data_IF_267612531580
#
_entry.id   IF_267612531580
#
_cell.length_a   1.000
_cell.length_b   1.000
_cell.length_c   1.000
_cell.angle_alpha   90.00
_cell.angle_beta   90.00
_cell.angle_gamma   90.00
#
_symmetry.space_group_name_H-M   'P 1'
#
loop_
_entity.id
_entity.type
_entity.pdbx_description
1 polymer ?
#
# COMPACT_ATOMS: atom_id res chain seq x y z
N UNK A 1 41.06 -20.14 -50.05
CA UNK A 1 41.93 -19.85 -49.27
C UNK A 1 41.47 -18.70 -48.64
N UNK A 2 41.92 -18.81 -47.36
CA UNK A 2 42.66 -17.91 -46.13
C UNK A 2 41.81 -16.89 -45.34
N UNK A 3 40.36 -16.81 -44.54
CA UNK A 3 40.83 -16.41 -43.20
C UNK A 3 41.80 -15.45 -42.51
N UNK A 4 41.19 -14.62 -41.59
CA UNK A 4 41.88 -13.06 -40.75
C UNK A 4 40.83 -12.61 -40.67
N UNK A 5 40.67 -12.22 -39.45
CA UNK A 5 40.73 -11.82 -38.28
C UNK A 5 40.92 -9.79 -38.66
N UNK A 6 40.14 -9.40 -37.37
CA UNK A 6 40.31 -8.94 -35.88
C UNK A 6 39.14 -8.39 -35.49
N UNK A 7 38.65 -8.59 -33.78
CA UNK A 7 38.14 -8.10 -33.40
C UNK A 7 38.34 -7.10 -32.48
N UNK A 8 37.58 -5.85 -32.57
CA UNK A 8 37.89 -4.89 -31.73
C UNK A 8 36.19 -4.48 -30.85
N UNK A 9 36.41 -4.68 -29.28
CA UNK A 9 35.52 -4.57 -28.58
C UNK A 9 35.30 -3.03 -28.23
N UNK A 10 34.09 -2.47 -29.16
CA UNK A 10 33.86 -1.08 -27.53
C UNK A 10 32.52 -1.36 -27.43
N UNK A 11 32.46 -1.83 -25.62
CA UNK A 11 31.27 -2.17 -25.23
C UNK A 11 31.09 -0.06 -24.92
N UNK A 12 29.83 0.38 -25.22
CA UNK A 12 29.35 1.56 -24.46
C UNK A 12 28.24 1.22 -24.59
N UNK A 13 27.46 1.09 -23.48
CA UNK A 13 26.36 0.34 -22.48
C UNK A 13 26.15 1.74 -21.92
N UNK A 14 25.28 2.32 -22.39
CA UNK A 14 24.64 3.53 -21.47
C UNK A 14 22.80 3.87 -22.28
N UNK A 15 22.18 4.37 -21.92
CA UNK A 15 20.91 4.69 -21.97
C UNK A 15 19.99 3.92 -23.18
N UNK A 16 20.58 2.94 -24.09
CA UNK A 16 20.15 2.50 -25.11
C UNK A 16 19.56 1.02 -24.51
N UNK A 17 19.21 0.76 -23.40
CA UNK A 17 19.22 -0.98 -23.24
C UNK A 17 17.78 -0.44 -22.23
N UNK A 18 17.53 0.34 -21.55
CA UNK A 18 16.14 0.24 -20.54
C UNK A 18 14.72 -0.06 -21.05
N UNK A 19 14.73 0.92 -22.19
CA UNK A 19 13.38 0.46 -22.86
C UNK A 19 13.57 -0.76 -23.70
N UNK A 20 14.45 -1.33 -24.39
CA UNK A 20 14.89 -2.90 -24.73
C UNK A 20 14.58 -4.00 -24.12
N UNK A 21 15.42 -3.87 -22.53
CA UNK A 21 14.93 -4.85 -21.57
C UNK A 21 13.78 -4.64 -21.12
N UNK A 22 13.38 -3.76 -20.80
CA UNK A 22 11.66 -4.22 -20.43
C UNK A 22 10.93 -4.72 -21.45
N UNK A 23 11.17 -4.45 -23.37
CA UNK A 23 10.20 -5.03 -23.86
C UNK A 23 10.75 -6.51 -23.72
N UNK A 24 12.00 -7.14 -23.54
CA UNK A 24 12.20 -8.44 -23.30
C UNK A 24 11.91 -9.31 -22.26
N UNK A 25 11.59 -8.09 -21.23
CA UNK A 25 11.26 -9.20 -19.92
C UNK A 25 9.93 -9.22 -19.54
N UNK A 26 9.10 -8.14 -20.23
CA UNK A 26 7.38 -7.63 -19.94
C UNK A 26 6.59 -8.88 -20.78
N UNK A 27 7.05 -9.78 -21.59
CA UNK A 27 6.79 -10.89 -21.83
C UNK A 27 6.56 -11.85 -21.22
N UNK A 28 4.89 -11.69 -20.19
CA UNK A 28 4.16 -12.36 -19.89
C UNK A 28 3.67 -13.50 -21.42
N UNK A 29 4.04 -14.55 -20.81
CA UNK A 29 3.70 -16.10 -21.54
C UNK A 29 2.67 -15.93 -22.28
N UNK A 30 2.77 -15.07 -23.50
CA UNK A 30 1.45 -15.43 -24.51
C UNK A 30 1.33 -16.46 -25.02
N UNK A 31 0.79 -17.66 -24.63
CA UNK A 31 0.39 -19.22 -24.91
C UNK A 31 -0.15 -18.60 -26.25
N UNK A 32 0.94 -19.12 -27.15
CA UNK A 32 0.65 -19.20 -28.57
C UNK A 32 0.04 -20.26 -28.72
N UNK A 33 -1.43 -20.72 -28.49
CA UNK A 33 -1.99 -21.98 -29.16
C UNK A 33 -2.41 -21.69 -30.52
N UNK A 34 -2.02 -22.80 -31.57
CA UNK A 34 -1.88 -22.94 -32.86
C UNK A 34 -3.05 -24.14 -32.90
N UNK A 35 -3.58 -23.90 -33.77
CA UNK A 35 -5.36 -25.39 -33.63
C UNK A 35 -6.13 -25.37 -32.59
N UNK A 36 -7.48 -25.77 -33.28
CA UNK A 36 -8.17 -26.01 -34.17
C UNK A 36 -9.25 -26.11 -33.71
N UNK A 37 -10.41 -26.46 -34.36
CA UNK A 37 -11.74 -27.05 -34.12
C UNK A 37 -12.20 -27.32 -33.15
N UNK A 38 -13.70 -26.74 -32.64
CA UNK A 38 -14.47 -27.32 -31.69
C UNK A 38 -14.71 -28.40 -31.94
N UNK A 39 -15.15 -29.62 -31.31
CA UNK A 39 -15.94 -30.25 -31.46
C UNK A 39 -16.48 -30.47 -29.82
N UNK A 40 -17.85 -30.92 -29.89
CA UNK A 40 -18.38 -31.31 -28.43
C UNK A 40 -18.31 -33.00 -28.07
N UNK A 41 -18.08 -33.36 -27.27
CA UNK A 41 -18.02 -34.60 -26.75
C UNK A 41 -18.63 -34.71 -25.22
N UNK A 42 -19.16 -35.53 -24.83
CA UNK A 42 -20.51 -35.44 -23.56
C UNK A 42 -19.89 -37.12 -23.27
N UNK A 43 -19.11 -37.40 -22.22
CA UNK A 43 -19.56 -38.71 -21.40
C UNK A 43 -18.97 -37.98 -20.17
N UNK A 44 -19.97 -38.57 -18.94
CA UNK A 44 -20.00 -39.33 -17.84
C UNK A 44 -19.08 -40.51 -17.49
N UNK A 45 -19.02 -40.36 -15.82
CA UNK A 45 -18.92 -41.32 -14.95
C UNK A 45 -16.97 -41.94 -15.02
N UNK A 46 -16.82 -41.46 -13.33
CA UNK A 46 -16.58 -42.19 -12.78
C UNK A 46 -14.80 -42.71 -12.61
N UNK A 47 -14.14 -43.24 -11.41
CA UNK A 47 -12.92 -43.03 -11.12
C UNK A 47 -12.34 -42.36 -9.65
N UNK A 48 -12.52 -43.16 -8.72
CA UNK A 48 -12.02 -43.62 -7.41
C UNK A 48 -10.31 -42.58 -7.33
N UNK A 49 -10.13 -41.96 -6.13
CA UNK A 49 -9.01 -40.94 -5.56
C UNK A 49 -8.27 -42.66 -5.02
N UNK A 50 -6.75 -42.31 -5.05
CA UNK A 50 -6.71 -43.18 -3.80
C UNK A 50 -6.08 -42.40 -2.84
N UNK A 51 -6.26 -42.64 -1.93
CA UNK A 51 -5.64 -42.14 -0.34
C UNK A 51 -4.17 -41.96 -0.27
N UNK A 52 -3.79 -41.03 -0.11
CA UNK A 52 -1.90 -40.29 0.39
C UNK A 52 -1.93 -39.40 1.55
N UNK A 53 -1.33 -39.97 2.25
CA UNK A 53 -1.05 -39.26 4.19
C UNK A 53 -0.83 -37.98 3.84
N UNK A 54 -1.70 -36.95 4.86
CA UNK A 54 -1.45 -35.65 5.42
C UNK A 54 -0.01 -35.59 6.19
N UNK A 55 1.20 -35.03 5.34
CA UNK A 55 2.39 -34.66 5.97
C UNK A 55 1.82 -33.28 7.06
N UNK A 56 1.50 -33.21 7.92
CA UNK A 56 1.87 -31.94 8.93
C UNK A 56 2.71 -30.56 8.13
N UNK A 57 2.45 -30.03 7.53
CA UNK A 57 3.19 -28.64 7.42
C UNK A 57 2.94 -27.89 9.00
N UNK A 58 3.55 -27.86 9.70
CA UNK A 58 3.27 -27.14 10.81
C UNK A 58 4.13 -25.95 10.04
N UNK A 59 3.24 -24.72 11.28
CA UNK A 59 3.23 -23.40 10.98
C UNK A 59 5.01 -22.49 11.54
N UNK A 60 5.69 -22.46 10.20
CA UNK A 60 6.79 -22.02 10.66
C UNK A 60 7.01 -21.62 9.01
N UNK A 61 7.19 -20.45 8.73
CA UNK A 61 7.21 -19.08 8.04
C UNK A 61 6.96 -18.38 8.58
N UNK A 62 8.08 -17.84 9.29
CA UNK A 62 8.46 -16.69 9.77
C UNK A 62 8.67 -15.23 8.31
N UNK A 63 7.46 -14.27 8.92
CA UNK A 63 7.99 -13.29 8.04
C UNK A 63 9.88 -12.89 8.31
N UNK A 64 10.44 -13.22 7.27
CA UNK A 64 11.18 -12.34 7.20
C UNK A 64 12.11 -12.57 5.60
N UNK A 65 11.21 -11.76 4.85
CA UNK A 65 11.61 -11.02 3.49
C UNK A 65 12.43 -9.91 4.21
N UNK A 66 13.41 -10.13 4.32
CA UNK A 66 14.33 -9.21 4.92
C UNK A 66 14.94 -8.43 3.76
N UNK A 67 14.76 -6.87 4.33
CA UNK A 67 15.64 -5.66 3.46
C UNK A 67 16.95 -5.85 3.56
N UNK A 68 18.05 -7.39 3.72
CA UNK A 68 18.98 -6.99 3.63
C UNK A 68 19.65 -7.47 2.48
N UNK A 69 19.25 -7.38 1.70
CA UNK A 69 20.43 -7.05 0.31
C UNK A 69 20.39 -6.12 -0.19
N UNK A 70 20.26 -4.58 0.40
CA UNK A 70 20.46 -3.41 -0.13
C UNK A 70 21.68 -3.05 0.35
N UNK A 71 22.70 -3.24 -0.63
CA UNK A 71 24.39 -2.74 -0.22
C UNK A 71 23.87 -1.07 0.08
N UNK A 72 24.47 -0.72 1.38
CA UNK A 72 24.41 0.57 1.79
C UNK A 72 22.89 0.90 2.01
N UNK A 73 21.98 0.19 2.53
CA UNK A 73 20.54 0.95 2.94
C UNK A 73 20.82 1.28 4.40
N UNK A 74 20.79 2.58 4.46
CA UNK A 74 19.53 3.20 5.88
C UNK A 74 18.59 2.71 6.26
N UNK A 75 18.76 2.08 7.51
CA UNK A 75 17.30 1.09 8.26
C UNK A 75 16.28 2.24 7.57
N UNK A 76 15.43 1.70 7.31
CA UNK A 76 14.41 1.55 7.88
C UNK A 76 13.29 1.66 8.63
N UNK A 77 12.70 2.80 9.07
CA UNK A 77 12.31 2.98 10.52
C UNK A 77 11.26 2.33 10.29
N UNK A 78 9.93 2.62 9.43
CA UNK A 78 8.93 1.86 9.36
C UNK A 78 8.59 0.91 7.92
N UNK A 79 8.96 -0.20 8.32
CA UNK A 79 8.80 -1.10 6.88
C UNK A 79 7.57 -1.12 6.51
N UNK A 80 7.69 -1.26 5.10
CA UNK A 80 6.58 -1.26 3.90
C UNK A 80 5.87 -2.79 4.52
N UNK A 81 4.12 -2.49 4.67
CA UNK A 81 3.34 -3.70 4.35
C UNK A 81 3.58 -4.81 3.38
N UNK A 82 3.46 -6.02 3.81
CA UNK A 82 3.66 -7.09 2.60
C UNK A 82 2.44 -7.56 1.95
N UNK A 83 2.85 -8.45 0.43
CA UNK A 83 1.58 -8.73 -0.34
C UNK A 83 2.43 -10.07 -0.71
N UNK A 84 0.97 -11.23 -1.02
CA UNK A 84 1.91 -12.25 -1.13
C UNK A 84 1.78 -12.43 -3.09
N UNK A 85 1.82 -11.54 -3.73
CA UNK A 85 1.50 -11.66 -5.03
C UNK A 85 2.34 -10.48 -5.78
N UNK A 86 2.46 -9.45 -5.16
CA UNK A 86 3.74 -8.26 -5.89
C UNK A 86 4.38 -7.60 -4.74
N UNK A 87 5.52 -6.91 -5.33
CA UNK A 87 6.21 -6.01 -4.32
C UNK A 87 6.58 -4.83 -4.82
N UNK A 88 6.84 -4.09 -4.30
CA UNK A 88 7.17 -2.48 -4.82
C UNK A 88 8.07 -2.35 -5.70
N UNK A 89 8.93 -3.03 -5.87
CA UNK A 89 9.82 -3.01 -7.04
C UNK A 89 9.14 -3.16 -8.36
N UNK A 90 7.76 -4.14 -8.44
CA UNK A 90 6.91 -3.96 -9.57
C UNK A 90 5.87 -2.69 -9.84
N UNK A 91 5.80 -2.34 -9.00
CA UNK A 91 5.13 -0.84 -9.27
C UNK A 91 6.01 -0.04 -9.53
N UNK A 92 7.19 0.16 -8.96
CA UNK A 92 8.00 1.04 -9.62
C UNK A 92 8.57 0.69 -10.98
N UNK A 93 9.01 -0.11 -11.38
CA UNK A 93 9.34 -1.06 -12.79
C UNK A 93 7.57 -0.02 -13.85
N UNK A 94 6.39 -0.75 -13.08
CA UNK A 94 5.61 -0.19 -14.29
C UNK A 94 5.53 1.40 -14.46
N UNK A 95 5.69 2.37 -13.34
CA UNK A 95 5.57 3.35 -12.96
C UNK A 95 6.80 3.91 -14.37
N UNK A 96 7.85 3.74 -13.88
CA UNK A 96 9.33 3.91 -14.79
C UNK A 96 8.96 3.59 -16.25
N UNK A 97 7.82 2.24 -16.91
CA UNK A 97 7.58 2.15 -17.92
C UNK A 97 6.29 2.92 -18.21
N UNK A 98 5.70 3.60 -18.01
CA UNK A 98 4.78 4.33 -17.95
C UNK A 98 4.96 5.98 -18.70
N UNK A 99 6.43 6.09 -17.50
CA UNK A 99 6.70 7.48 -17.89
C UNK A 99 7.66 7.53 -19.11
N UNK A 100 8.39 6.33 -19.28
CA UNK A 100 9.57 6.43 -19.98
C UNK A 100 9.09 5.91 -21.88
N UNK A 101 8.03 4.90 -22.00
CA UNK A 101 7.35 4.15 -23.03
C UNK A 101 8.66 3.41 -23.88
N UNK A 102 8.21 3.30 -25.07
CA UNK A 102 9.51 2.47 -25.98
C UNK A 102 10.91 3.34 -26.38
N UNK A 103 10.46 4.93 -25.99
CA UNK A 103 11.58 5.87 -26.46
C UNK A 103 12.83 6.68 -25.54
N UNK A 104 12.59 6.42 -24.35
CA UNK A 104 12.55 6.76 -23.36
C UNK A 104 12.34 8.18 -23.11
N UNK A 105 12.95 9.58 -21.97
CA UNK A 105 12.90 10.79 -22.01
C UNK A 105 13.64 11.15 -23.18
N UNK A 106 12.75 11.73 -24.30
CA UNK A 106 13.37 11.97 -25.80
C UNK A 106 13.70 13.34 -25.25
N UNK A 107 13.84 14.38 -24.28
CA UNK A 107 14.07 15.52 -23.76
C UNK A 107 15.08 15.61 -23.62
N UNK A 108 15.64 14.57 -22.59
CA UNK A 108 16.73 14.47 -22.01
C UNK A 108 18.02 13.81 -22.90
N UNK A 109 17.61 13.13 -23.62
CA UNK A 109 18.60 12.59 -24.64
C UNK A 109 19.06 13.75 -26.06
N UNK A 110 17.94 14.72 -25.86
CA UNK A 110 18.22 15.84 -26.73
C UNK A 110 19.19 16.95 -26.41
N UNK A 111 18.91 17.02 -25.30
CA UNK A 111 19.33 18.49 -24.18
C UNK A 111 20.28 18.32 -23.59
N UNK A 112 20.64 17.20 -22.94
CA UNK A 112 21.72 16.62 -22.28
C UNK A 112 22.82 15.92 -22.56
N UNK A 113 24.15 16.67 -22.04
CA UNK A 113 25.31 15.47 -22.88
C UNK A 113 25.09 14.12 -21.66
N UNK A 114 25.50 13.10 -22.57
CA UNK A 114 25.48 12.01 -22.16
C UNK A 114 26.96 12.01 -20.71
N UNK A 115 27.75 12.50 -21.14
CA UNK A 115 28.65 12.72 -19.51
C UNK A 115 28.19 13.31 -18.45
N UNK A 116 26.88 14.46 -18.93
CA UNK A 116 27.08 15.52 -17.95
C UNK A 116 26.36 15.18 -16.62
N UNK A 117 27.04 16.03 -15.46
CA UNK A 117 26.95 15.45 -13.87
C UNK A 117 26.22 16.55 -13.69
N UNK A 118 25.06 16.36 -12.65
CA UNK A 118 24.17 16.80 -12.05
C UNK A 118 24.32 16.95 -10.27
N UNK A 119 24.15 17.65 -9.62
CA UNK A 119 23.43 17.94 -8.19
C UNK A 119 22.15 17.88 -8.02
N UNK A 120 21.18 17.49 -7.87
CA UNK A 120 19.96 17.95 -7.43
C UNK A 120 19.20 18.03 -6.00
N UNK A 121 18.22 19.15 -5.65
CA UNK A 121 18.31 19.19 -4.21
C UNK A 121 16.26 19.27 -4.29
N UNK A 122 16.04 18.11 -2.91
CA UNK A 122 14.93 17.44 -2.65
C UNK A 122 14.45 18.76 -1.71
N UNK A 123 13.14 19.57 -2.01
CA UNK A 123 13.25 20.93 -1.25
C UNK A 123 11.21 20.61 -1.02
N UNK A 124 10.84 21.00 0.07
CA UNK A 124 9.81 20.72 0.75
C UNK A 124 9.09 22.21 0.26
N UNK A 125 8.06 22.06 -0.54
CA UNK A 125 7.04 23.09 -0.65
C UNK A 125 5.95 23.57 -0.23
N UNK A 126 5.37 23.35 0.87
CA UNK A 126 4.51 23.09 1.89
C UNK A 126 5.18 22.40 3.43
N UNK A 127 4.26 22.41 4.34
CA UNK A 127 4.57 22.26 5.53
C UNK A 127 3.48 20.83 6.02
N UNK A 128 4.24 20.01 6.10
CA UNK A 128 3.73 18.22 7.01
C UNK A 128 4.47 17.17 6.82
N UNK A 129 4.29 15.91 7.07
CA UNK A 129 4.59 14.92 7.50
C UNK A 129 5.77 13.88 5.67
N UNK A 130 6.82 13.96 6.15
CA UNK A 130 7.66 13.43 4.78
C UNK A 130 7.38 12.28 4.61
N UNK A 131 7.06 11.75 3.40
CA UNK A 131 6.78 10.15 3.50
C UNK A 131 7.28 9.74 2.12
N UNK A 132 7.90 8.53 1.94
CA UNK A 132 8.30 8.11 0.85
C UNK A 132 9.84 8.32 0.63
N UNK A 133 10.89 8.73 0.94
CA UNK A 133 11.88 8.53 1.07
C UNK A 133 12.83 6.87 0.66
N UNK A 134 12.26 5.90 1.26
CA UNK A 134 12.83 5.26 1.06
C UNK A 134 12.48 4.35 -0.11
N UNK A 135 10.95 5.03 -0.75
CA UNK A 135 10.43 4.57 -2.27
C UNK A 135 11.56 5.26 -2.65
N UNK A 136 11.65 6.18 -2.47
CA UNK A 136 12.70 6.96 -3.75
C UNK A 136 14.02 6.59 -4.23
N UNK A 137 14.49 6.14 -2.85
CA UNK A 137 15.41 5.29 -2.92
C UNK A 137 15.49 4.08 -3.66
N UNK A 138 14.51 3.62 -3.41
CA UNK A 138 14.50 2.25 -4.68
C UNK A 138 14.57 2.44 -5.96
N UNK A 139 13.30 3.66 -6.39
CA UNK A 139 13.62 4.35 -7.36
C UNK A 139 15.08 4.68 -8.09
N UNK A 140 15.63 5.75 -7.72
CA UNK A 140 16.78 6.09 -7.96
C UNK A 140 17.91 4.41 -8.30
N UNK A 141 17.65 4.03 -7.07
CA UNK A 141 18.60 2.74 -7.22
C UNK A 141 18.08 1.77 -8.67
N UNK A 142 16.92 1.70 -8.88
CA UNK A 142 16.53 1.17 -10.28
C UNK A 142 16.95 1.86 -11.51
N UNK A 143 16.57 3.46 -11.69
CA UNK A 143 16.84 3.98 -12.41
C UNK A 143 18.60 3.54 -12.68
N UNK A 144 19.32 3.88 -12.13
CA UNK A 144 21.04 3.99 -11.81
C UNK A 144 21.63 4.06 -10.34
N UNK A 145 22.08 3.03 -10.30
CA UNK A 145 22.60 2.19 -8.98
C UNK A 145 23.75 3.17 -8.71
N UNK A 146 24.77 4.08 -9.19
CA UNK A 146 25.30 4.89 -9.34
C UNK A 146 25.08 6.35 -8.94
N UNK A 147 24.19 6.60 -8.61
CA UNK A 147 23.27 7.62 -7.94
C UNK A 147 23.61 7.68 -6.30
N UNK A 148 24.37 8.71 -6.31
CA UNK A 148 24.70 8.95 -4.50
C UNK A 148 23.35 9.99 -4.09
N UNK A 149 22.43 9.14 -3.14
CA UNK A 149 21.89 10.01 -2.52
C UNK A 149 21.68 10.47 -1.30
N UNK A 150 21.55 11.55 -0.31
CA UNK A 150 21.83 12.35 0.77
C UNK A 150 20.56 12.40 1.53
N UNK A 151 20.14 11.97 2.68
CA UNK A 151 19.11 12.55 3.40
C UNK A 151 18.66 13.16 4.59
N UNK A 152 18.16 14.46 4.70
CA UNK A 152 18.93 14.79 6.27
C UNK A 152 17.91 14.50 6.83
N UNK A 153 16.20 14.03 6.68
CA UNK A 153 15.18 13.71 7.27
C UNK A 153 15.21 12.28 7.23
N UNK A 154 13.27 11.60 8.03
CA UNK A 154 13.31 10.45 7.57
C UNK A 154 11.55 10.17 7.38
N UNK A 155 11.63 8.96 6.86
CA UNK A 155 9.86 8.89 6.72
C UNK A 155 9.33 9.40 8.38
N UNK A 156 8.48 9.97 8.03
CA UNK A 156 7.62 10.22 9.53
C UNK A 156 7.78 11.86 9.76
N UNK A 157 9.50 12.18 9.75
CA UNK A 157 9.65 13.18 9.70
C UNK A 157 8.76 14.51 9.72
N UNK A 158 8.47 15.53 10.45
CA UNK A 158 7.91 17.14 10.04
C UNK A 158 8.88 17.64 9.10
N UNK A 159 8.24 18.50 7.87
CA UNK A 159 8.85 19.31 7.16
C UNK A 159 8.43 20.23 6.82
N UNK A 160 9.26 21.97 7.14
CA UNK A 160 8.48 23.03 6.78
C UNK A 160 8.89 23.56 5.05
N UNK A 161 7.92 23.85 5.04
CA UNK A 161 8.10 25.08 3.34
C UNK A 161 9.40 25.72 3.51
N UNK A 162 10.03 25.08 2.37
CA UNK A 162 11.60 25.85 2.01
C UNK A 162 12.74 25.04 2.77
N UNK A 163 12.51 23.42 3.64
CA UNK A 163 13.41 22.97 4.29
C UNK A 163 13.91 21.98 3.01
N UNK A 164 15.51 22.28 2.66
CA UNK A 164 15.85 21.36 1.80
C UNK A 164 16.22 19.87 2.63
N UNK A 165 15.68 18.81 2.15
CA UNK A 165 15.72 17.86 3.20
C UNK A 165 16.44 16.30 2.67
N UNK A 166 17.00 16.86 1.04
CA UNK A 166 17.74 15.22 0.30
C UNK A 166 18.20 16.04 -1.12
N UNK A 167 19.52 15.33 -1.22
CA UNK A 167 20.27 15.78 -2.31
C UNK A 167 20.61 14.45 -2.97
N UNK A 168 20.73 14.67 -4.24
CA UNK A 168 21.40 13.20 -5.48
C UNK A 168 21.57 13.89 -5.77
N UNK A 169 23.14 12.97 -6.37
CA UNK A 169 24.24 13.35 -7.34
C UNK A 169 24.37 11.88 -8.62
N UNK A 170 24.91 12.04 -9.39
CA UNK A 170 25.84 11.34 -10.40
C UNK A 170 25.02 11.97 -11.57
N UNK A 171 24.67 11.15 -12.66
CA UNK A 171 24.68 11.55 -14.26
C UNK A 171 23.07 12.72 -14.22
N UNK A 172 23.05 13.50 -14.92
CA UNK A 172 22.52 14.86 -15.25
C UNK A 172 20.93 13.75 -15.90
N UNK A 173 21.31 12.82 -16.53
CA UNK A 173 20.01 12.18 -17.26
C UNK A 173 19.33 11.11 -16.37
N UNK A 174 20.29 10.18 -15.68
CA UNK A 174 19.53 9.63 -14.64
C UNK A 174 18.82 10.41 -13.48
N UNK A 175 19.27 11.40 -12.76
CA UNK A 175 18.56 12.14 -11.85
C UNK A 175 17.41 12.47 -12.37
N UNK A 176 16.99 13.33 -13.81
CA UNK A 176 15.51 13.75 -14.74
C UNK A 176 14.94 12.98 -14.93
N UNK A 177 15.35 11.62 -15.15
CA UNK A 177 14.71 9.89 -15.64
C UNK A 177 13.71 9.89 -14.17
N UNK A 178 14.44 9.75 -12.67
CA UNK A 178 14.04 9.61 -11.59
C UNK A 178 13.02 10.78 -11.45
N UNK A 179 13.16 11.65 -11.50
CA UNK A 179 12.59 13.24 -10.89
C UNK A 179 10.94 12.62 -10.62
N UNK A 180 10.16 12.50 -12.17
CA UNK A 180 8.67 12.96 -11.95
C UNK A 180 8.35 11.61 -11.35
N UNK A 181 8.55 10.05 -11.59
CA UNK A 181 8.26 9.07 -10.69
C UNK A 181 8.71 9.06 -9.18
N UNK A 182 9.87 9.71 -8.86
CA UNK A 182 10.16 9.56 -7.59
C UNK A 182 9.43 10.86 -6.70
N UNK A 183 9.08 12.12 -7.46
CA UNK A 183 8.46 13.15 -6.57
C UNK A 183 6.81 12.78 -6.66
N UNK A 184 5.86 12.01 -7.57
CA UNK A 184 4.79 11.49 -7.57
C UNK A 184 4.38 10.53 -6.48
N UNK A 185 4.98 9.69 -6.10
CA UNK A 185 5.07 8.76 -5.18
C UNK A 185 5.05 9.70 -3.91
N UNK A 186 6.50 10.46 -3.37
CA UNK A 186 6.69 11.13 -2.42
C UNK A 186 5.62 11.91 -2.07
N UNK A 187 5.52 12.79 -2.90
CA UNK A 187 4.18 13.79 -2.77
C UNK A 187 3.02 12.44 -2.64
N UNK A 188 2.44 12.21 -3.40
CA UNK A 188 1.36 11.22 -2.50
C UNK A 188 1.54 10.88 -1.19
N UNK A 189 2.64 10.12 -1.46
CA UNK A 189 2.72 9.64 0.16
C UNK A 189 2.76 10.36 1.59
N UNK A 190 3.47 11.51 1.09
CA UNK A 190 3.90 12.81 2.32
C UNK A 190 2.07 13.28 2.35
N UNK A 191 1.66 13.49 1.01
CA UNK A 191 -0.19 13.73 1.76
C UNK A 191 -0.76 13.36 2.42
N UNK A 192 -0.74 11.71 1.78
CA UNK A 192 -1.40 11.06 3.21
C UNK A 192 -1.38 10.77 4.35
N UNK A 193 0.35 10.57 4.67
CA UNK A 193 0.99 10.72 6.26
C UNK A 193 0.13 12.25 6.88
N UNK A 194 0.41 13.14 6.10
CA UNK A 194 0.20 14.36 6.25
C UNK A 194 -1.06 14.34 7.17
N UNK A 195 -2.06 13.64 6.43
CA UNK A 195 -4.13 14.30 6.77
C UNK A 195 -4.21 12.81 8.09
N UNK A 196 -3.26 11.50 7.66
CA UNK A 196 -3.25 10.75 8.89
C UNK A 196 -2.87 10.73 10.36
N UNK A 197 -1.84 11.77 10.16
CA UNK A 197 -0.86 12.29 11.14
C UNK A 197 -2.15 13.03 12.20
N UNK A 198 -2.64 14.19 11.45
CA UNK A 198 -3.67 14.79 12.10
C UNK A 198 -4.76 14.05 12.47
N UNK A 199 -5.31 13.04 11.45
CA UNK A 199 -6.33 12.26 12.01
C UNK A 199 -6.55 11.37 13.35
N UNK A 200 -4.96 10.85 12.83
CA UNK A 200 -4.49 10.15 14.54
C UNK A 200 -4.39 10.65 15.58
N UNK A 201 -4.05 11.98 15.70
CA UNK A 201 -4.01 12.94 17.04
C UNK A 201 -5.65 13.52 17.31
N UNK A 202 -6.07 14.20 16.20
CA UNK A 202 -7.42 13.97 17.16
C UNK A 202 -8.61 12.88 17.27
N UNK A 203 -8.12 11.54 16.78
CA UNK A 203 -8.83 10.49 16.91
C UNK A 203 -8.46 10.22 18.63
N UNK A 204 -7.76 10.16 19.03
CA UNK A 204 -7.38 9.78 20.75
C UNK A 204 -8.43 9.96 21.76
N UNK A 205 -8.59 9.06 22.44
CA UNK A 205 -7.58 7.35 22.26
C UNK A 205 -7.65 6.68 21.26
N UNK A 206 -8.71 6.50 20.53
CA UNK A 206 -8.92 5.73 19.05
C UNK A 206 -7.78 5.54 18.05
N UNK A 207 -7.63 4.62 17.76
CA UNK A 207 -6.60 4.16 16.45
C UNK A 207 -7.08 4.62 15.40
N UNK A 208 -6.64 5.25 14.48
CA UNK A 208 -6.72 5.56 12.88
C UNK A 208 -6.47 4.10 11.95
N UNK A 209 -7.51 3.08 10.97
CA UNK A 209 -7.52 2.90 10.12
C UNK A 209 -7.41 3.21 9.29
N UNK A 210 -7.11 3.04 7.76
CA UNK A 210 -7.29 3.50 6.21
C UNK A 210 -8.29 1.71 6.54
N UNK A 211 -8.78 2.05 4.59
CA UNK A 211 -9.56 0.92 4.24
C UNK A 211 -8.86 0.73 2.85
N UNK A 212 -9.43 -0.60 2.23
CA UNK A 212 -9.46 -1.06 1.03
C UNK A 212 -9.55 0.09 -0.38
N UNK A 213 -10.21 1.29 0.05
CA UNK A 213 -10.27 2.02 -0.83
C UNK A 213 -8.79 2.97 -1.51
N UNK A 214 -7.93 2.38 -1.96
CA UNK A 214 -6.76 2.83 -1.85
C UNK A 214 -6.72 3.31 -3.53
N UNK A 215 -5.88 3.74 -4.04
CA UNK A 215 -5.69 4.11 -5.30
C UNK A 215 -5.31 2.43 -6.36
N UNK A 216 -5.87 2.26 -7.45
CA UNK A 216 -5.62 0.80 -7.58
C UNK A 216 -4.48 0.64 -8.17
N UNK A 217 -3.48 -0.73 -7.97
CA UNK A 217 -1.99 -1.06 -7.95
C UNK A 217 -1.28 -0.32 -7.01
N UNK A 218 -1.89 0.48 -6.21
CA UNK A 218 -0.68 1.24 -5.42
C UNK A 218 -1.09 1.06 -3.72
N UNK A 219 -1.47 0.01 -3.66
CA UNK A 219 -1.91 -0.40 -2.13
C UNK A 219 -1.07 -0.21 -1.24
N UNK A 220 0.12 -0.91 -1.46
CA UNK A 220 1.23 -1.00 -0.62
C UNK A 220 1.94 0.33 -0.20
N UNK A 221 1.72 1.22 -0.84
CA UNK A 221 2.02 2.57 -1.06
C UNK A 221 1.39 3.15 -0.12
N UNK A 222 0.05 3.09 -0.81
CA UNK A 222 -0.80 4.23 0.39
C UNK A 222 -0.88 3.75 1.59
N UNK A 223 -1.08 2.74 2.09
CA UNK A 223 -0.78 1.86 3.16
C UNK A 223 0.12 2.06 3.90
N UNK A 224 1.28 1.75 3.30
CA UNK A 224 2.67 2.42 3.86
C UNK A 224 3.00 3.93 4.45
N UNK A 225 2.42 4.96 3.30
CA UNK A 225 1.85 6.12 3.58
C UNK A 225 1.20 6.28 5.35
N UNK A 226 0.04 5.41 5.20
CA UNK A 226 -0.47 5.63 6.84
C UNK A 226 0.24 4.84 7.85
N UNK A 227 1.00 3.93 7.44
CA UNK A 227 1.70 3.86 8.41
C UNK A 227 2.63 5.06 9.15
N UNK A 228 3.53 5.09 8.08
CA UNK A 228 4.69 6.29 8.50
C UNK A 228 3.78 7.40 9.12
N UNK A 229 2.29 7.90 8.60
CA UNK A 229 1.51 8.65 9.24
C UNK A 229 1.03 9.08 10.91
N UNK A 230 1.67 7.63 11.43
CA UNK A 230 1.00 7.20 12.75
C UNK A 230 -0.51 6.50 13.02
N UNK A 231 -1.30 6.02 11.61
CA UNK A 231 -2.15 5.49 11.73
C UNK A 231 -1.56 3.95 11.57
N UNK A 232 -2.33 2.85 11.87
CA UNK A 232 -2.50 1.37 11.73
C UNK A 232 -3.08 1.03 10.14
N UNK A 233 -2.40 -0.31 9.91
CA UNK A 233 -3.20 -0.95 8.72
C UNK A 233 -4.53 -1.72 9.25
N UNK A 234 -5.44 -1.41 8.57
CA UNK A 234 -6.58 -2.36 8.16
C UNK A 234 -5.88 -3.71 7.34
N UNK A 235 -7.11 -4.46 7.26
CA UNK A 235 -6.83 -5.78 6.33
C UNK A 235 -6.33 -5.33 5.12
N UNK A 236 -5.13 -5.78 4.55
CA UNK A 236 -4.08 -5.36 3.47
C UNK A 236 -5.21 -6.08 1.97
N UNK A 237 -6.43 -6.93 2.13
CA UNK A 237 -6.92 -7.82 1.00
C UNK A 237 -8.36 -8.57 1.20
N UNK A 238 -8.85 -9.40 0.71
CA UNK A 238 -9.90 -10.07 1.26
C UNK A 238 -9.04 -11.30 1.55
N UNK A 239 -8.00 -12.22 1.57
CA UNK A 239 -7.28 -12.98 2.04
C UNK A 239 -6.98 -13.23 3.22
N UNK A 240 -6.93 -12.13 3.97
CA UNK A 240 -5.93 -11.85 5.23
C UNK A 240 -6.85 -11.66 6.60
N UNK A 241 -8.27 -10.97 6.37
CA UNK A 241 -9.12 -11.31 7.84
C UNK A 241 -10.14 -11.03 6.91
N UNK A 242 -11.59 -11.97 8.00
CA UNK A 242 -12.52 -11.82 7.58
C UNK A 242 -13.70 -10.28 7.92
N UNK A 243 -14.13 -9.72 7.22
CA UNK A 243 -15.03 -8.86 7.61
C UNK A 243 -16.40 -8.97 6.51
N UNK A 244 -17.12 -9.34 7.66
CA UNK A 244 -18.61 -9.66 7.42
C UNK A 244 -19.49 -8.68 7.25
N UNK A 245 -19.75 -7.96 5.83
CA UNK A 245 -20.51 -6.92 5.43
C UNK A 245 -22.28 -7.18 5.69
N UNK A 246 -23.15 -5.84 5.58
CA UNK A 246 -24.17 -5.79 5.62
C UNK A 246 -24.78 -6.53 4.75
N UNK A 247 -24.27 -6.62 3.01
CA UNK A 247 -24.74 -8.01 1.60
C UNK A 247 -24.38 -8.78 2.17
N UNK A 248 -23.55 -9.75 3.00
CA UNK A 248 -23.24 -10.71 3.52
C UNK A 248 -24.02 -11.40 4.35
N UNK A 249 -24.25 -10.59 5.29
CA UNK A 249 -25.29 -10.39 6.65
C UNK A 249 -26.47 -10.93 5.98
N UNK A 250 -27.28 -10.48 4.68
CA UNK A 250 -28.41 -10.15 4.58
C UNK A 250 -28.38 -11.41 3.35
N UNK A 251 -27.68 -11.68 2.61
CA UNK A 251 -27.68 -13.16 1.61
C UNK A 251 -27.57 -14.38 2.85
N UNK A 252 -26.69 -14.19 3.55
CA UNK A 252 -26.90 -15.58 4.59
C UNK A 252 -27.71 -15.79 5.88
N UNK A 253 -29.08 -14.62 5.74
CA UNK A 253 -30.15 -14.67 6.36
C UNK A 253 -29.62 -14.34 7.74
N UNK A 254 -29.26 -13.35 8.00
CA UNK A 254 -28.75 -12.82 9.12
C UNK A 254 -27.27 -13.05 10.13
N UNK A 255 -27.36 -12.40 11.06
CA UNK A 255 -25.83 -12.03 11.62
C UNK A 255 -25.87 -13.39 12.07
N UNK A 256 -26.32 -14.35 13.25
CA UNK A 256 -25.94 -15.82 13.16
C UNK A 256 -25.89 -16.36 12.19
N UNK A 257 -25.81 -16.30 11.29
CA UNK A 257 -26.23 -17.24 10.09
C UNK A 257 -24.55 -17.48 9.47
N UNK A 258 -24.18 -15.95 9.23
CA UNK A 258 -23.06 -15.13 8.74
C UNK A 258 -22.09 -15.81 9.69
N UNK A 259 -21.82 -15.49 10.89
CA UNK A 259 -21.09 -16.37 12.32
C UNK A 259 -20.86 -17.27 11.82
N UNK A 260 -22.02 -18.35 12.20
CA UNK A 260 -21.52 -19.63 11.97
C UNK A 260 -20.89 -20.26 10.92
N UNK A 261 -21.39 -19.51 9.63
CA UNK A 261 -20.76 -19.81 8.41
C UNK A 261 -19.33 -19.76 8.02
N UNK A 262 -18.71 -17.97 8.73
CA UNK A 262 -17.38 -18.09 8.84
C UNK A 262 -16.71 -18.89 9.85
N UNK A 263 -17.09 -19.67 11.40
CA UNK A 263 -16.51 -20.58 12.28
C UNK A 263 -16.44 -21.72 11.44
N UNK A 264 -17.55 -22.32 10.46
CA UNK A 264 -17.08 -23.49 9.60
C UNK A 264 -16.29 -23.30 8.80
N UNK A 265 -16.05 -22.36 7.71
CA UNK A 265 -15.38 -22.35 7.09
C UNK A 265 -13.57 -22.20 7.80
N UNK A 266 -13.53 -21.36 8.89
CA UNK A 266 -12.87 -21.66 9.26
C UNK A 266 -12.05 -22.73 10.18
N UNK A 267 -13.07 -23.49 10.34
CA UNK A 267 -12.41 -24.89 11.04
C UNK A 267 -12.22 -25.27 9.70
N UNK A 268 -12.93 -26.04 8.91
CA UNK A 268 -12.85 -26.80 7.67
C UNK A 268 -11.58 -26.63 6.62
N UNK A 269 -11.02 -25.73 6.74
CA UNK A 269 -9.43 -24.61 6.40
C UNK A 269 -8.89 -24.34 7.22
N UNK A 270 -8.37 -25.09 8.55
CA UNK A 270 -7.77 -25.22 9.64
C UNK A 270 -7.27 -22.89 9.36
N UNK A 271 -7.67 -22.48 9.11
CA UNK A 271 -7.72 -21.48 9.45
C UNK A 271 -7.68 -20.43 10.57
N UNK A 272 -6.40 -19.50 10.88
CA UNK A 272 -6.42 -18.42 12.33
C UNK A 272 -6.38 -16.83 11.84
N UNK A 273 -7.53 -16.54 11.39
CA UNK A 273 -7.40 -14.83 10.59
C UNK A 273 -8.86 -14.82 11.50
N UNK A 274 -8.14 -12.83 11.74
CA UNK A 274 -9.46 -11.89 12.56
C UNK A 274 -10.55 -12.18 12.01
N UNK A 275 -12.02 -11.92 12.58
CA UNK A 275 -13.41 -12.17 12.05
C UNK A 275 -13.74 -10.50 12.60
N UNK A 276 -13.92 -9.91 11.57
CA UNK A 276 -15.01 -8.41 12.08
C UNK A 276 -16.22 -8.65 11.72
N UNK A 277 -17.22 -7.82 11.99
CA UNK A 277 -18.78 -8.37 11.70
C UNK A 277 -18.77 -6.46 11.51
N UNK A 278 -19.66 -5.71 10.42
CA UNK A 278 -20.38 -4.69 10.12
C UNK A 278 -21.58 -4.89 10.58
N UNK A 279 -22.21 -3.89 11.65
CA UNK A 279 -23.19 -3.42 12.39
C UNK A 279 -24.21 -2.25 11.85
N UNK A 280 -25.09 -2.34 11.92
CA UNK A 280 -26.06 -0.98 11.31
C UNK A 280 -26.81 -0.65 12.14
N UNK A 281 -27.33 -1.48 13.13
CA UNK A 281 -28.39 -1.28 14.51
C UNK A 281 -27.64 -1.66 15.51
N UNK A 282 -27.80 -1.27 16.63
CA UNK A 282 -27.76 -1.94 18.47
C UNK A 282 -28.57 -3.41 18.54
N UNK A 283 -29.62 -3.59 17.57
CA UNK A 283 -29.92 -4.90 17.62
C UNK A 283 -28.86 -6.44 16.84
N UNK A 284 -28.68 -5.72 15.79
CA UNK A 284 -27.79 -6.21 15.41
C UNK A 284 -26.19 -6.68 15.99
N UNK A 285 -25.77 -5.84 16.71
CA UNK A 285 -24.56 -5.69 17.83
C UNK A 285 -25.24 -6.79 18.80
N UNK A 286 -26.15 -6.72 19.23
CA UNK A 286 -26.66 -7.54 20.55
C UNK A 286 -26.69 -8.79 19.85
N UNK A 287 -27.15 -9.20 18.49
CA UNK A 287 -27.16 -10.22 17.99
C UNK A 287 -25.42 -11.29 17.83
N UNK A 288 -24.83 -10.33 17.85
CA UNK A 288 -22.98 -10.74 17.71
C UNK A 288 -22.76 -11.07 19.10
N UNK A 289 -23.21 -9.98 20.03
CA UNK A 289 -22.67 -10.70 21.65
C UNK A 289 -23.45 -11.97 21.89
N UNK A 290 -24.62 -12.24 21.46
CA UNK A 290 -25.30 -13.70 21.56
C UNK A 290 -24.42 -14.66 21.29
N UNK A 291 -24.16 -14.55 19.82
CA UNK A 291 -23.04 -15.50 18.98
C UNK A 291 -21.74 -15.61 20.00
N UNK A 292 -21.01 -14.43 20.08
CA UNK A 292 -19.76 -14.73 21.46
C UNK A 292 -19.79 -15.24 22.39
N UNK A 293 -21.09 -14.57 23.66
CA UNK A 293 -21.42 -15.06 24.53
C UNK A 293 -21.85 -16.52 24.27
N UNK A 294 -22.06 -17.23 23.41
CA UNK A 294 -21.97 -18.64 23.06
C UNK A 294 -20.99 -19.66 22.78
N UNK A 295 -19.96 -19.23 23.01
CA UNK A 295 -18.59 -19.49 23.48
C UNK A 295 -17.88 -20.72 21.91
N UNK A 296 -18.89 -20.48 21.09
CA UNK A 296 -18.50 -20.65 19.57
C UNK A 296 -18.24 -19.94 18.31
N UNK A 297 -18.00 -18.83 18.60
CA UNK A 297 -17.84 -17.49 17.90
C UNK A 297 -16.46 -16.90 17.85
N UNK A 298 -15.44 -17.01 17.25
CA UNK A 298 -14.18 -16.61 16.36
C UNK A 298 -14.37 -14.75 16.08
N UNK A 299 -15.19 -14.20 16.50
CA UNK A 299 -15.87 -12.63 16.45
C UNK A 299 -14.39 -12.27 17.13
N UNK A 300 -13.26 -11.32 16.57
CA UNK A 300 -12.56 -10.44 17.31
C UNK A 300 -12.85 -9.09 17.21
N UNK A 301 -13.83 -8.85 16.51
CA UNK A 301 -13.89 -7.60 16.19
C UNK A 301 -15.95 -6.74 15.86
N UNK A 302 -16.40 -5.68 16.04
CA UNK A 302 -17.74 -5.39 15.61
C UNK A 302 -17.40 -4.01 15.11
N UNK A 303 -17.55 -3.87 14.01
CA UNK A 303 -17.62 -2.48 12.95
C UNK A 303 -19.25 -1.35 13.36
N UNK A 304 -19.39 -0.76 13.99
CA UNK A 304 -20.28 0.09 14.33
C UNK A 304 -20.20 1.32 12.79
N UNK A 305 -20.81 0.80 11.94
CA UNK A 305 -21.13 1.60 10.76
C UNK A 305 -22.46 2.27 10.87
N UNK A 306 -21.92 3.56 10.21
CA UNK A 306 -22.94 5.15 10.33
C UNK A 306 -23.34 5.60 11.72
N UNK A 307 -22.90 5.13 12.65
CA UNK A 307 -23.62 5.41 14.19
C UNK A 307 -23.28 6.37 14.55
N UNK A 308 -22.86 7.55 13.50
CA UNK A 308 -22.21 9.32 13.68
C UNK A 308 -23.30 9.82 12.42
N UNK A 309 -24.05 10.75 13.55
CA UNK A 309 -24.84 11.77 12.46
C UNK A 309 -24.07 13.41 12.88
N UNK A 310 -23.85 14.18 11.73
CA UNK A 310 -24.13 15.26 11.88
C UNK A 310 -25.15 16.10 11.56
N UNK A 311 -25.65 16.84 12.49
CA UNK A 311 -26.98 17.73 12.78
C UNK A 311 -27.11 18.84 11.25
N UNK A 312 -28.37 19.09 11.27
CA UNK A 312 -28.07 20.25 10.55
C UNK A 312 -27.46 21.60 11.07
N UNK A 313 -27.19 21.83 12.53
CA UNK A 313 -26.69 23.02 13.01
C UNK A 313 -25.45 22.78 13.24
N UNK A 314 -24.42 21.85 12.67
CA UNK A 314 -23.31 21.26 12.36
C UNK A 314 -22.79 20.70 13.37
N UNK A 315 -23.78 20.17 14.63
CA UNK A 315 -23.59 19.34 15.97
C UNK A 315 -23.03 17.65 15.65
N UNK A 316 -21.88 17.37 15.97
CA UNK A 316 -21.58 15.97 16.12
C UNK A 316 -22.56 15.34 16.90
N UNK A 317 -23.25 14.14 16.86
CA UNK A 317 -24.31 13.30 17.48
C UNK A 317 -23.41 11.72 17.31
N UNK A 318 -22.95 11.70 18.84
CA UNK A 318 -22.18 10.02 18.70
C UNK A 318 -23.52 9.08 19.44
N UNK A 319 -25.00 9.68 20.05
CA UNK A 319 -25.23 9.05 21.22
C UNK A 319 -25.62 7.44 21.03
N UNK A 320 -25.76 7.24 19.61
CA UNK A 320 -26.25 5.62 19.17
C UNK A 320 -24.77 4.96 19.09
N UNK A 321 -23.23 5.56 19.04
CA UNK A 321 -22.06 5.00 18.95
C UNK A 321 -21.72 4.21 20.29
N UNK A 322 -22.31 5.94 21.64
CA UNK A 322 -21.51 5.61 22.68
C UNK A 322 -22.46 4.11 23.71
N UNK A 323 -24.00 4.31 23.35
CA UNK A 323 -25.03 3.18 23.11
C UNK A 323 -24.21 2.06 23.23
N UNK A 324 -23.80 1.44 21.54
CA UNK A 324 -23.23 0.28 21.09
C UNK A 324 -21.82 0.00 21.47
N UNK A 325 -21.05 0.91 22.27
CA UNK A 325 -19.58 0.83 22.87
C UNK A 325 -19.93 0.08 24.55
N UNK A 326 -20.53 1.07 25.06
CA UNK A 326 -21.01 0.42 26.45
C UNK A 326 -21.90 -1.09 26.35
N UNK A 327 -22.80 -0.96 25.69
CA UNK A 327 -23.31 -2.59 25.04
C UNK A 327 -22.43 -3.34 25.28
N UNK A 328 -21.47 -3.45 24.29
CA UNK A 328 -20.32 -3.97 23.94
C UNK A 328 -19.25 -4.34 25.17
N UNK A 329 -19.08 -3.16 25.84
CA UNK A 329 -18.15 -3.37 27.37
C UNK A 329 -17.06 -3.84 27.58
N UNK A 330 -16.20 -3.87 25.99
CA UNK A 330 -14.61 -4.46 25.90
C UNK A 330 -14.55 -5.51 25.76
N UNK A 331 -15.73 -6.62 25.74
CA UNK A 331 -15.59 -7.71 25.08
C UNK A 331 -15.00 -8.04 24.28
N UNK A 332 -15.17 -7.10 23.07
CA UNK A 332 -14.21 -7.24 21.28
C UNK A 332 -14.18 -6.10 20.85
N UNK A 333 -13.01 -5.80 20.37
CA UNK A 333 -12.69 -4.63 19.30
C UNK A 333 -13.93 -4.05 18.84
N UNK A 334 -13.84 -2.63 19.00
CA UNK A 334 -14.65 -2.13 17.91
C UNK A 334 -13.99 -0.62 17.39
N UNK A 335 -14.83 -0.50 15.98
CA UNK A 335 -14.29 0.18 14.84
C UNK A 335 -15.62 1.01 14.49
N UNK A 336 -15.06 1.80 14.72
CA UNK A 336 -16.08 3.46 14.15
C UNK A 336 -15.98 3.42 12.22
N UNK A 337 -16.51 3.25 11.64
CA UNK A 337 -16.93 4.12 10.31
C UNK A 337 -17.90 4.48 9.74
N UNK A 338 -17.76 5.35 8.21
CA UNK A 338 -18.33 6.19 7.82
C UNK A 338 -18.65 7.37 8.38
N UNK A 339 -18.57 8.00 6.91
CA UNK A 339 -18.63 9.60 6.90
C UNK A 339 -17.71 10.30 7.95
N UNK A 340 -16.18 9.20 8.32
CA UNK A 340 -15.36 9.58 9.09
C UNK A 340 -14.45 11.14 8.57
N UNK A 341 -14.70 12.41 9.31
CA UNK A 341 -13.47 13.56 9.14
C UNK A 341 -13.09 14.02 9.84
N UNK A 342 -11.87 15.18 10.02
CA UNK A 342 -11.22 15.79 10.83
C UNK A 342 -12.39 16.62 12.01
N UNK A 343 -13.73 17.06 11.08
CA UNK A 343 -14.64 17.58 12.29
C UNK A 343 -15.49 16.27 12.97
N UNK A 344 -15.73 15.39 13.08
CA UNK A 344 -16.41 14.37 13.53
C UNK A 344 -15.52 13.42 14.44
N UNK A 345 -14.05 13.31 13.78
CA UNK A 345 -13.19 12.03 14.52
C UNK A 345 -12.87 11.98 15.62
N UNK A 346 -12.73 13.36 16.50
CA UNK A 346 -12.68 13.81 18.07
C UNK A 346 -13.60 13.38 18.56
N UNK A 347 -14.95 13.56 18.56
CA UNK A 347 -16.05 12.96 18.90
C UNK A 347 -16.12 11.80 18.84
N UNK A 348 -15.75 11.42 17.82
CA UNK A 348 -15.96 9.36 17.63
C UNK A 348 -14.81 9.08 18.75
N UNK A 349 -13.60 9.15 18.71
CA UNK A 349 -12.73 8.68 19.25
C UNK A 349 -13.08 8.72 20.75
N UNK A 350 -13.65 10.16 21.34
CA UNK A 350 -14.17 10.11 22.75
C UNK A 350 -14.91 9.49 23.10
N UNK A 351 -15.75 8.88 22.45
CA UNK A 351 -16.68 7.87 22.69
C UNK A 351 -16.30 6.56 23.50
N UNK A 352 -15.12 5.91 22.90
CA UNK A 352 -14.06 4.82 23.41
C UNK A 352 -14.16 3.84 22.66
N UNK A 353 -14.53 3.88 21.16
CA UNK A 353 -13.91 3.03 20.16
C UNK A 353 -12.73 2.60 20.07
N UNK A 354 -12.59 0.88 19.64
CA UNK A 354 -10.97 1.13 19.69
C UNK A 354 -9.88 1.80 18.56
N UNK A 355 -10.94 1.15 17.38
CA UNK A 355 -10.62 1.75 15.86
C UNK A 355 -11.27 2.65 15.73
N UNK A 356 -11.37 3.88 14.76
CA UNK A 356 -11.98 4.29 13.98
C UNK A 356 -10.99 4.24 12.31
N UNK A 357 -11.95 3.59 11.36
CA UNK A 357 -11.84 3.53 9.84
C UNK A 357 -11.88 4.24 8.82
N UNK A 358 -11.18 5.29 8.35
CA UNK A 358 -11.29 5.90 7.05
C UNK A 358 -11.15 5.91 5.83
N UNK A 359 -11.35 6.22 4.73
CA UNK A 359 -11.09 5.63 3.86
C UNK A 359 -10.90 7.21 2.83
N UNK A 360 -10.56 8.31 3.52
CA UNK A 360 -10.66 9.27 3.07
C UNK A 360 -9.17 9.82 3.07
N UNK A 361 -8.25 8.94 3.98
CA UNK A 361 -7.25 8.88 4.27
C UNK A 361 -5.87 8.64 2.92
N UNK A 362 -6.74 7.54 1.98
CA UNK A 362 -5.94 7.06 0.50
C UNK A 362 -7.04 7.87 -0.51
N UNK A 363 -8.01 7.50 -0.66
CA UNK A 363 -9.14 7.85 -2.04
C UNK A 363 -9.01 9.41 -2.39
N UNK A 364 -8.89 10.51 -1.28
CA UNK A 364 -8.95 11.49 -1.11
C UNK A 364 -7.68 12.62 -0.99
N UNK A 365 -6.76 12.07 -1.61
CA UNK A 365 -5.53 12.49 -1.08
C UNK A 365 -5.12 13.90 -1.69
N UNK A 366 -4.81 15.22 -0.90
CA UNK A 366 -3.99 16.34 -1.37
C UNK A 366 -3.02 16.29 -1.08
N UNK A 367 -1.83 15.97 -2.40
CA UNK A 367 -0.79 15.44 -2.56
C UNK A 367 0.66 16.80 -1.66
N UNK A 368 1.17 16.52 -0.97
CA UNK A 368 2.17 17.34 -0.32
C UNK A 368 3.15 18.01 -1.44
N UNK A 369 3.07 19.52 -1.96
CA UNK A 369 4.16 19.73 -2.79
C UNK A 369 5.70 19.79 -2.19
N UNK A 370 6.40 19.19 -3.21
CA UNK A 370 7.68 18.77 -3.10
C UNK A 370 8.71 19.46 -4.66
N UNK A 371 9.81 19.89 -4.27
CA UNK A 371 10.32 19.64 -5.79
C UNK A 371 11.61 19.04 -5.81
N UNK A 372 11.98 18.67 -6.27
CA UNK A 372 13.34 18.22 -7.44
C UNK A 372 13.99 19.25 -8.10
N UNK A 373 14.82 20.13 -7.48
CA UNK A 373 15.50 21.16 -7.87
C UNK A 373 17.31 21.45 -8.06
N UNK A 374 17.83 21.02 -9.60
CA UNK A 374 19.44 21.02 -10.10
C UNK A 374 19.79 22.22 -9.54
N UNK A 375 20.85 22.33 -8.82
CA UNK A 375 21.86 23.46 -8.44
C UNK A 375 22.97 23.29 -9.20
N UNK A 376 22.51 24.52 -10.49
CA UNK A 376 23.77 25.40 -11.19
C UNK A 376 25.29 25.87 -10.64
N UNK A 377 25.06 25.77 -8.95
CA UNK A 377 26.39 25.73 -8.61
C UNK A 377 27.97 25.16 -8.70
N UNK A 378 27.27 23.68 -9.42
CA UNK A 378 28.79 22.83 -9.40
C UNK A 378 29.49 23.23 -10.98
N UNK A 379 31.03 23.95 -9.99
CA UNK A 379 32.15 23.93 -10.68
C UNK A 379 31.81 23.93 -11.94
N UNK A 380 32.33 25.32 -12.62
CA UNK A 380 32.54 25.71 -13.96
C UNK A 380 34.00 24.88 -14.41
N UNK A 381 34.82 23.84 -13.92
CA UNK A 381 35.88 23.15 -14.25
C UNK A 381 35.69 21.75 -14.16
N UNK A 382 35.03 21.26 -14.92
CA UNK A 382 35.00 20.24 -15.52
C UNK A 382 35.25 20.22 -17.54
#
# INVERSE_FOLDING_TARGET
MQAGGVISALNGGGCKTWAADFASRSRLSCLRERSGSLKCFRAKSGWNAPSTSCVRVTSEIAANTSVQELGGARAVRIPPPAHPTYQLLDIIRYALAEDAGDRGDVTCLSTIPEQAQAKAQFMAKADGIVAGIALADMIFQEVDPELEVEWNVQDGDYVKYGLKFGTVRGSARSILVAERIALNFMQRMSGIATFTKQMAEAAKPARILETRKTAPGLRLVDKWAVLIGGGENHRMGLYDMFLVKDNHVDVAGGIKNAVAAVDRYMTEHNLDLGVEIETRTIDEVRQVLDCISSGKSRVTRIMLDNMVKVTPSGSVDVSRLEEAVKLIDGRVETEASGNVTLHTVNKIGATGVTFISSGALTHSVEALDISLKVDMSVDSRM
#
